data_IF_836763025185
#
_entry.id   IF_836763025185
#
_cell.length_a   1.000
_cell.length_b   1.000
_cell.length_c   1.000
_cell.angle_alpha   90.00
_cell.angle_beta   90.00
_cell.angle_gamma   90.00
#
_symmetry.space_group_name_H-M   'P 1'
#
loop_
_entity.id
_entity.type
_entity.pdbx_description
1 polymer ?
#
# COMPACT_ATOMS: atom_id res chain seq x y z
N UNK A 1 -26.98 -11.00 5.95
CA UNK A 1 -27.79 -11.18 7.14
C UNK A 1 -28.42 -12.51 6.87
N UNK A 2 -27.88 -13.49 8.40
CA UNK A 2 -28.49 -14.79 8.62
C UNK A 2 -30.41 -14.08 8.83
N UNK A 3 -31.18 -15.12 8.04
CA UNK A 3 -32.60 -14.87 8.49
C UNK A 3 -32.63 -14.84 9.80
N UNK A 4 -33.59 -14.37 10.62
CA UNK A 4 -33.90 -14.00 12.06
C UNK A 4 -34.97 -15.05 12.07
N UNK A 5 -34.73 -16.04 13.50
CA UNK A 5 -34.90 -17.45 13.60
C UNK A 5 -36.75 -16.86 13.86
N UNK A 6 -37.44 -17.67 13.44
CA UNK A 6 -39.09 -17.34 13.89
C UNK A 6 -39.45 -17.40 15.85
N UNK A 7 -40.21 -16.35 16.19
CA UNK A 7 -40.73 -16.05 17.38
C UNK A 7 -41.15 -17.85 17.61
N UNK A 8 -41.39 -17.99 19.09
CA UNK A 8 -41.59 -19.36 19.50
C UNK A 8 -42.86 -19.15 20.21
N UNK A 9 -43.77 -18.18 19.92
CA UNK A 9 -45.09 -18.16 20.61
C UNK A 9 -44.86 -17.95 21.95
N UNK A 10 -44.06 -17.92 22.85
CA UNK A 10 -43.62 -17.99 24.45
C UNK A 10 -44.07 -16.63 24.81
N UNK A 11 -44.08 -16.39 25.81
CA UNK A 11 -44.85 -15.28 26.59
C UNK A 11 -43.24 -14.76 27.12
N UNK A 12 -42.20 -15.59 27.44
CA UNK A 12 -41.09 -15.26 28.45
C UNK A 12 -40.12 -16.30 27.59
N UNK A 13 -38.56 -15.60 27.59
CA UNK A 13 -37.75 -16.47 26.39
C UNK A 13 -37.11 -15.52 25.60
N UNK A 14 -35.85 -15.91 25.04
CA UNK A 14 -35.21 -15.71 23.96
C UNK A 14 -35.88 -15.10 22.59
N UNK A 15 -36.50 -16.30 22.09
CA UNK A 15 -38.00 -16.10 21.04
C UNK A 15 -39.17 -15.56 21.47
N UNK A 16 -38.95 -14.77 22.02
CA UNK A 16 -40.55 -14.90 22.81
C UNK A 16 -41.51 -14.03 21.59
N UNK A 17 -42.78 -13.45 22.03
CA UNK A 17 -43.81 -12.54 21.33
C UNK A 17 -44.44 -13.89 20.12
N UNK A 18 -45.14 -12.91 19.64
CA UNK A 18 -46.13 -13.86 18.31
C UNK A 18 -45.87 -14.17 17.37
N UNK A 19 -45.63 -15.39 16.45
CA UNK A 19 -45.12 -15.56 15.35
C UNK A 19 -45.58 -14.79 14.24
N UNK A 20 -44.41 -13.87 13.59
CA UNK A 20 -44.61 -12.85 12.80
C UNK A 20 -43.83 -13.79 11.80
N UNK A 21 -44.02 -13.63 10.55
CA UNK A 21 -43.43 -13.71 9.19
C UNK A 21 -42.45 -12.29 9.38
N UNK A 22 -40.97 -12.39 9.42
CA UNK A 22 -40.43 -10.83 9.19
C UNK A 22 -40.52 -10.88 7.34
N UNK A 23 -40.63 -9.61 7.29
CA UNK A 23 -40.56 -8.95 6.05
C UNK A 23 -39.34 -8.01 5.81
N UNK A 24 -38.15 -8.46 5.06
CA UNK A 24 -37.16 -7.41 4.58
C UNK A 24 -37.47 -6.17 3.66
N UNK A 25 -37.59 -5.25 4.65
CA UNK A 25 -38.24 -3.71 4.00
C UNK A 25 -36.90 -3.25 3.47
N UNK A 26 -37.00 -3.22 2.39
CA UNK A 26 -36.16 -2.14 1.65
C UNK A 26 -35.76 -0.97 2.55
N UNK A 27 -34.26 -0.26 2.86
CA UNK A 27 -33.75 0.22 3.36
C UNK A 27 -33.97 1.75 3.79
N UNK A 28 -34.48 2.81 4.53
CA UNK A 28 -34.84 3.98 4.23
C UNK A 28 -33.82 5.18 3.29
N UNK A 29 -34.23 6.36 3.04
CA UNK A 29 -33.34 6.85 2.52
C UNK A 29 -32.28 7.57 3.59
N UNK A 30 -33.40 7.56 4.78
CA UNK A 30 -32.82 8.75 5.90
C UNK A 30 -31.65 7.81 6.52
N UNK A 31 -31.47 5.97 6.46
CA UNK A 31 -30.56 5.34 7.04
C UNK A 31 -29.08 5.84 6.36
N UNK A 32 -29.12 6.17 5.52
CA UNK A 32 -27.89 6.74 4.06
C UNK A 32 -27.33 7.78 5.18
N UNK A 33 -28.25 8.29 5.53
CA UNK A 33 -27.38 9.74 7.13
C UNK A 33 -25.84 8.78 7.08
N UNK A 34 -24.60 9.97 6.55
CA UNK A 34 -23.32 9.71 7.63
C UNK A 34 -22.40 8.68 6.48
N UNK A 35 -22.81 8.30 5.34
CA UNK A 35 -22.18 7.34 4.33
C UNK A 35 -21.26 8.33 3.55
N UNK A 36 -19.75 8.44 3.02
CA UNK A 36 -18.94 9.19 2.23
C UNK A 36 -19.05 9.20 0.87
N UNK A 37 -19.48 9.65 -0.11
CA UNK A 37 -19.42 9.36 -1.04
C UNK A 37 -18.17 10.31 -2.00
N UNK A 38 -17.87 8.81 -2.93
CA UNK A 38 -16.70 9.13 -4.07
C UNK A 38 -16.14 11.16 -3.60
N UNK A 39 -17.16 11.77 -4.29
CA UNK A 39 -16.57 13.37 -4.63
C UNK A 39 -16.20 13.95 -3.16
N UNK A 40 -17.05 13.35 -1.89
CA UNK A 40 -16.70 14.17 -0.92
C UNK A 40 -15.28 13.38 0.14
N UNK A 41 -14.97 11.86 -0.77
CA UNK A 41 -13.86 11.62 -0.10
C UNK A 41 -12.41 12.14 -0.75
N UNK A 42 -12.16 12.48 -2.05
CA UNK A 42 -11.99 13.21 -2.91
C UNK A 42 -11.75 14.61 -2.48
N UNK A 43 -12.29 15.62 -2.06
CA UNK A 43 -12.20 16.84 -1.43
C UNK A 43 -11.58 16.67 -0.04
N UNK A 44 -11.76 15.62 0.77
CA UNK A 44 -11.63 15.68 1.83
C UNK A 44 -9.89 15.47 1.93
N UNK A 45 -9.15 14.69 1.17
CA UNK A 45 -7.98 14.25 0.51
C UNK A 45 -7.09 15.18 0.53
N UNK A 46 -7.86 16.32 0.00
CA UNK A 46 -6.93 17.19 -1.39
C UNK A 46 -7.07 18.67 -0.13
N UNK A 47 -8.09 18.71 0.97
CA UNK A 47 -8.31 20.00 1.87
C UNK A 47 -6.75 19.06 2.85
N UNK A 48 -6.73 17.91 3.35
CA UNK A 48 -5.62 17.39 3.93
C UNK A 48 -4.07 18.00 3.47
N UNK A 49 -4.02 17.88 2.44
CA UNK A 49 -2.74 17.79 1.57
C UNK A 49 -2.77 19.59 1.58
N UNK A 50 -3.41 20.60 1.30
CA UNK A 50 -3.40 21.78 1.56
C UNK A 50 -3.10 22.52 3.06
N UNK A 51 -4.09 21.66 3.63
CA UNK A 51 -4.12 22.81 5.25
C UNK A 51 -2.83 21.66 6.21
N UNK A 52 -2.46 20.53 6.10
CA UNK A 52 -1.57 19.72 6.90
C UNK A 52 -2.25 19.52 8.10
N UNK A 53 -1.94 18.78 8.75
CA UNK A 53 -2.47 18.09 10.39
C UNK A 53 -1.95 19.56 11.85
N UNK A 54 -3.02 19.43 12.37
CA UNK A 54 -3.51 20.35 13.56
C UNK A 54 -2.35 19.87 14.45
N UNK A 55 -1.51 20.63 15.18
CA UNK A 55 -0.55 20.74 16.06
C UNK A 55 -1.18 19.33 17.37
N UNK A 56 -2.12 19.39 17.65
CA UNK A 56 -2.36 18.09 18.38
C UNK A 56 -2.36 16.55 17.49
N UNK A 57 -2.80 16.50 16.59
CA UNK A 57 -2.68 15.30 15.71
C UNK A 57 -0.98 15.05 15.57
N UNK A 58 -0.20 15.98 15.62
CA UNK A 58 1.22 16.31 15.35
C UNK A 58 1.89 15.44 16.51
N UNK A 59 1.53 15.93 17.45
CA UNK A 59 2.09 15.16 18.83
C UNK A 59 1.26 13.88 19.06
N UNK A 60 0.28 13.15 18.46
CA UNK A 60 -0.10 12.08 18.23
C UNK A 60 0.29 11.28 17.84
N UNK A 61 1.04 11.58 16.43
CA UNK A 61 1.83 11.34 15.44
C UNK A 61 3.45 10.98 15.74
N UNK A 62 3.90 11.66 16.69
CA UNK A 62 4.80 11.60 17.55
C UNK A 62 4.69 10.64 18.40
N UNK A 63 4.05 10.27 19.17
CA UNK A 63 3.68 9.64 20.32
C UNK A 63 3.56 8.05 19.68
N UNK A 64 2.90 7.97 18.78
CA UNK A 64 2.89 6.73 17.87
C UNK A 64 3.93 6.43 17.36
N UNK A 65 4.80 7.10 16.99
CA UNK A 65 6.20 6.68 16.47
C UNK A 65 6.81 6.26 17.57
N UNK A 66 7.16 6.88 18.24
CA UNK A 66 7.33 6.00 19.90
C UNK A 66 6.99 4.55 20.25
N UNK A 67 5.88 3.95 19.64
CA UNK A 67 5.12 3.27 20.18
C UNK A 67 4.49 3.39 21.15
N UNK A 68 4.44 4.46 22.15
CA UNK A 68 3.57 4.88 23.12
C UNK A 68 1.90 5.06 22.99
N UNK A 69 1.67 4.23 22.32
CA UNK A 69 -0.28 4.13 22.05
C UNK A 69 -1.45 4.36 23.43
N UNK A 70 -0.93 4.00 24.37
CA UNK A 70 -1.80 4.47 25.84
C UNK A 70 -1.46 5.95 25.84
N UNK A 71 -0.78 6.22 25.61
CA UNK A 71 -0.24 7.99 26.12
C UNK A 71 -0.83 8.61 25.07
N UNK A 72 -0.59 8.60 23.84
CA UNK A 72 -1.71 8.83 22.78
C UNK A 72 -2.99 8.78 22.92
N UNK A 73 -3.66 7.79 22.76
CA UNK A 73 -5.40 7.75 23.76
C UNK A 73 -5.57 8.83 24.83
N UNK A 74 -4.89 9.12 26.00
CA UNK A 74 -5.06 9.81 27.18
C UNK A 74 -4.89 11.49 26.62
N UNK A 75 -3.92 11.83 25.38
CA UNK A 75 -3.97 12.81 24.80
C UNK A 75 -5.37 12.82 23.62
N UNK A 76 -5.28 12.08 22.93
CA UNK A 76 -6.53 12.35 22.32
C UNK A 76 -7.93 11.98 23.15
N UNK A 77 -8.26 11.42 23.86
CA UNK A 77 -9.34 11.56 24.95
C UNK A 77 -9.35 12.91 25.54
N UNK A 78 -7.80 13.75 26.26
CA UNK A 78 -8.71 15.22 26.36
C UNK A 78 -8.61 16.26 25.79
N UNK A 79 -8.70 16.08 24.14
CA UNK A 79 -9.36 16.94 23.36
C UNK A 79 -10.03 16.49 22.71
N UNK A 80 -10.40 15.21 22.28
CA UNK A 80 -12.07 14.73 21.78
C UNK A 80 -12.72 14.82 22.69
N UNK A 81 -12.46 14.30 24.14
CA UNK A 81 -13.77 13.84 24.96
C UNK A 81 -13.92 12.57 25.67
N UNK A 82 -14.57 11.75 24.01
CA UNK A 82 -14.89 10.72 24.33
C UNK A 82 -13.86 9.69 24.21
N UNK A 83 -14.13 8.37 24.39
CA UNK A 83 -12.87 7.38 23.94
C UNK A 83 -13.06 6.96 22.61
N UNK A 84 -14.68 6.93 22.06
CA UNK A 84 -14.76 6.41 20.71
C UNK A 84 -13.82 7.32 19.53
N UNK A 85 -13.89 8.27 19.94
CA UNK A 85 -13.83 9.50 18.73
C UNK A 85 -11.95 9.38 18.99
N UNK A 86 -11.20 8.93 20.35
CA UNK A 86 -10.13 8.93 20.46
C UNK A 86 -9.42 7.63 19.41
N UNK A 87 -10.40 6.67 19.51
CA UNK A 87 -9.70 5.63 19.23
C UNK A 87 -10.06 5.44 17.50
N UNK A 88 -10.64 6.09 16.87
CA UNK A 88 -11.07 6.39 15.54
C UNK A 88 -9.72 7.53 15.36
N UNK A 89 -9.38 8.38 15.94
CA UNK A 89 -8.36 9.67 15.34
C UNK A 89 -7.13 8.77 15.75
N UNK A 90 -6.63 7.97 16.81
CA UNK A 90 -5.43 6.85 16.94
C UNK A 90 -5.47 6.49 15.38
N UNK A 91 -6.64 5.68 14.89
CA UNK A 91 -6.40 4.95 13.64
C UNK A 91 -6.33 5.70 12.64
N UNK A 92 -7.27 6.93 12.68
CA UNK A 92 -6.81 7.92 11.49
C UNK A 92 -4.92 8.09 11.52
N UNK A 93 -4.30 8.54 12.13
CA UNK A 93 -2.99 8.88 12.36
C UNK A 93 -2.37 7.93 12.33
N UNK A 94 -2.68 6.61 12.92
CA UNK A 94 -1.78 5.80 12.48
C UNK A 94 -1.99 4.91 10.78
N UNK A 95 -3.32 5.21 10.40
CA UNK A 95 -3.11 5.28 8.69
C UNK A 95 -2.81 5.92 8.25
N UNK A 96 -2.36 7.09 8.76
CA UNK A 96 -1.93 8.51 7.96
C UNK A 96 -0.04 8.09 7.90
N UNK A 97 0.51 7.72 9.17
CA UNK A 97 2.02 7.45 8.93
C UNK A 97 2.14 5.99 8.48
N UNK A 98 1.55 4.71 7.99
CA UNK A 98 1.31 3.64 7.02
C UNK A 98 2.00 4.24 5.71
N UNK A 99 0.75 4.96 5.15
CA UNK A 99 1.14 5.66 3.70
C UNK A 99 2.05 6.41 3.53
N UNK A 100 2.38 7.17 5.03
CA UNK A 100 3.67 7.75 4.52
C UNK A 100 4.95 6.93 4.85
N UNK A 101 4.81 5.69 5.43
CA UNK A 101 5.94 4.80 5.18
C UNK A 101 6.32 4.02 4.29
N UNK A 102 4.81 3.40 3.57
CA UNK A 102 4.43 2.97 2.46
C UNK A 102 5.12 3.63 1.10
N UNK A 103 4.97 5.15 0.95
CA UNK A 103 6.05 5.62 0.07
C UNK A 103 7.15 6.11 0.36
N UNK A 104 8.26 5.70 1.08
CA UNK A 104 9.34 5.55 1.47
C UNK A 104 9.84 4.06 0.52
N UNK A 105 9.31 2.89 0.52
CA UNK A 105 9.56 1.58 0.37
C UNK A 105 9.71 1.87 -1.17
N UNK A 106 8.32 2.47 -2.21
CA UNK A 106 8.40 2.73 -3.23
C UNK A 106 9.29 3.32 -4.08
N UNK A 107 10.25 4.08 -3.92
CA UNK A 107 11.39 4.45 -4.31
C UNK A 107 12.49 4.01 -4.59
N UNK A 108 12.71 2.32 -4.56
CA UNK A 108 13.70 1.51 -4.83
C UNK A 108 13.42 0.82 -6.21
N UNK A 109 12.18 0.51 -6.74
CA UNK A 109 11.87 -0.20 -7.64
C UNK A 109 12.06 0.76 -9.00
N UNK A 110 11.87 2.20 -9.11
CA UNK A 110 12.21 3.13 -10.16
C UNK A 110 13.58 3.23 -10.40
N UNK A 111 14.77 2.85 -9.57
CA UNK A 111 16.10 2.58 -9.80
C UNK A 111 16.12 0.77 -10.42
N UNK A 112 15.73 0.23 -9.91
CA UNK A 112 15.85 -1.10 -10.56
C UNK A 112 14.97 -1.45 -11.49
N UNK A 113 13.80 -0.78 -12.28
CA UNK A 113 13.41 -0.92 -13.85
C UNK A 113 14.61 -0.80 -14.63
N UNK A 114 15.00 0.01 -14.94
CA UNK A 114 16.02 0.68 -15.86
C UNK A 114 16.63 -0.66 -16.13
N UNK A 115 17.39 -1.53 -15.16
CA UNK A 115 18.09 -2.42 -14.76
C UNK A 115 17.52 -3.70 -15.21
N UNK A 116 16.59 -3.50 -14.71
CA UNK A 116 15.57 -5.45 -14.99
C UNK A 116 14.87 -5.04 -15.98
N UNK A 117 14.74 -3.98 -17.06
CA UNK A 117 14.53 -4.20 -18.07
C UNK A 117 15.04 -4.42 -19.46
N UNK A 118 16.60 -3.67 -19.37
CA UNK A 118 17.60 -4.17 -19.75
C UNK A 118 17.87 -5.86 -19.67
N UNK A 119 17.58 -6.34 -18.35
CA UNK A 119 17.64 -7.89 -18.78
C UNK A 119 17.17 -8.30 -19.26
N UNK A 120 16.10 -8.12 -18.74
CA UNK A 120 14.45 -9.21 -19.86
C UNK A 120 14.79 -8.46 -21.26
N UNK A 121 15.39 -8.02 -21.80
CA UNK A 121 15.25 -7.66 -22.94
C UNK A 121 16.91 -8.53 -23.65
N UNK A 122 18.19 -9.09 -22.87
CA UNK A 122 19.12 -9.75 -23.70
C UNK A 122 18.56 -11.10 -23.61
N UNK A 123 17.61 -11.65 -23.43
CA UNK A 123 17.03 -12.92 -23.22
C UNK A 123 16.01 -13.36 -24.87
N UNK A 124 15.72 -12.53 -24.93
CA UNK A 124 14.85 -12.77 -26.28
C UNK A 124 15.83 -12.50 -27.18
N UNK A 125 16.80 -11.57 -27.35
CA UNK A 125 17.79 -11.65 -28.52
C UNK A 125 18.37 -12.81 -28.78
N UNK A 126 18.43 -13.91 -28.26
CA UNK A 126 19.53 -15.01 -28.29
C UNK A 126 18.44 -16.24 -28.49
N UNK A 127 17.24 -15.99 -29.10
CA UNK A 127 16.22 -17.05 -29.50
C UNK A 127 15.54 -16.97 -31.04
N UNK A 128 16.29 -16.22 -31.75
CA UNK A 128 16.43 -15.90 -33.12
C UNK A 128 17.22 -16.05 -34.02
N UNK A 129 18.00 -17.30 -33.55
CA UNK A 129 19.35 -17.95 -33.88
C UNK A 129 18.73 -19.28 -35.29
N UNK A 130 18.19 -19.28 -34.93
CA UNK A 130 16.87 -20.85 -35.74
C UNK A 130 15.91 -20.37 -36.64
N UNK A 131 16.08 -19.71 -37.74
CA UNK A 131 15.16 -19.67 -38.79
C UNK A 131 15.94 -18.83 -40.25
N UNK A 132 16.59 -19.33 -40.83
CA UNK A 132 17.12 -18.16 -41.84
C UNK A 132 16.36 -18.00 -42.99
N UNK A 133 15.73 -16.70 -42.83
CA UNK A 133 15.10 -16.21 -44.10
C UNK A 133 15.19 -14.64 -43.91
N UNK A 134 16.39 -13.82 -44.60
CA UNK A 134 16.37 -12.95 -45.27
C UNK A 134 15.99 -11.64 -44.48
N UNK A 135 17.43 -11.10 -44.42
CA UNK A 135 17.55 -9.59 -43.82
C UNK A 135 16.94 -9.04 -45.14
N UNK A 136 15.69 -8.42 -45.41
CA UNK A 136 15.42 -7.21 -46.04
C UNK A 136 14.50 -6.27 -45.92
N UNK A 137 13.67 -6.29 -44.90
CA UNK A 137 12.17 -5.91 -44.68
C UNK A 137 12.25 -5.23 -43.34
N UNK A 138 12.79 -5.00 -42.20
CA UNK A 138 13.30 -4.21 -40.95
C UNK A 138 13.95 -3.52 -41.46
N UNK A 139 13.88 -2.36 -41.83
CA UNK A 139 13.94 -0.94 -41.41
C UNK A 139 13.04 -0.29 -41.52
N UNK A 140 12.66 0.07 -40.30
CA UNK A 140 11.76 0.45 -40.23
C UNK A 140 10.51 1.00 -38.77
N UNK A 141 11.70 1.14 -37.55
CA UNK A 141 11.63 1.73 -36.53
C UNK A 141 13.15 1.39 -35.53
N UNK A 142 13.50 2.79 -35.34
CA UNK A 142 14.76 3.20 -34.59
C UNK A 142 15.90 3.25 -35.11
N UNK A 143 16.22 4.16 -35.85
CA UNK A 143 17.73 5.39 -36.34
C UNK A 143 17.23 6.53 -36.18
N UNK A 144 16.84 6.85 -34.34
CA UNK A 144 17.92 8.29 -33.66
C UNK A 144 17.43 8.14 -32.58
N UNK A 145 18.55 7.68 -31.52
CA UNK A 145 19.10 8.09 -30.47
C UNK A 145 20.55 6.99 -30.71
N UNK A 146 21.20 7.71 -31.44
CA UNK A 146 22.73 6.93 -31.63
C UNK A 146 23.64 8.57 -32.40
N UNK A 147 24.21 9.26 -31.78
CA UNK A 147 25.42 10.30 -32.36
C UNK A 147 25.95 10.97 -30.52
N UNK A 148 26.68 10.35 -29.57
CA UNK A 148 28.39 10.61 -29.91
C UNK A 148 28.16 11.79 -29.15
N UNK A 149 29.28 12.07 -28.02
CA UNK A 149 29.85 12.58 -27.88
C UNK A 149 30.80 11.94 -26.21
N UNK A 150 31.91 12.00 -25.98
CA UNK A 150 33.05 12.07 -25.23
C UNK A 150 33.02 12.39 -23.80
N UNK A 151 33.76 11.16 -23.49
CA UNK A 151 34.96 10.79 -21.95
C UNK A 151 35.35 12.38 -22.10
N UNK A 152 35.86 12.66 -20.65
CA UNK A 152 37.08 12.51 -20.03
C UNK A 152 36.81 12.00 -18.48
N UNK A 153 37.41 11.22 -17.75
CA UNK A 153 38.60 10.27 -17.38
C UNK A 153 39.21 11.64 -16.90
N UNK A 154 39.37 11.37 -15.40
CA UNK A 154 40.44 12.08 -14.40
C UNK A 154 39.75 12.23 -13.32
N UNK A 155 40.57 11.48 -12.00
CA UNK A 155 41.38 10.78 -11.78
C UNK A 155 41.73 10.40 -10.29
N UNK A 156 42.09 9.18 -9.96
CA UNK A 156 42.58 8.25 -9.16
C UNK A 156 41.78 7.74 -7.53
N UNK A 157 42.19 6.91 -6.86
CA UNK A 157 42.49 6.60 -5.61
C UNK A 157 40.99 5.28 -4.96
N UNK A 158 41.34 4.34 -5.52
CA UNK A 158 42.45 2.82 -4.78
C UNK A 158 42.30 2.97 -3.83
N UNK A 159 41.69 2.38 -2.50
CA UNK A 159 42.20 1.17 -1.86
C UNK A 159 40.93 0.41 -2.00
N UNK A 160 41.24 -0.77 -2.10
CA UNK A 160 41.70 -1.83 -1.52
C UNK A 160 40.87 -2.71 -0.66
N UNK A 161 39.90 -3.84 -1.55
CA UNK A 161 39.55 -5.23 -1.23
C UNK A 161 40.12 -6.06 -1.85
N UNK A 162 40.65 -6.68 -0.24
CA UNK A 162 41.35 -8.23 -0.47
C UNK A 162 39.95 -8.84 0.77
N UNK A 163 38.75 -9.68 0.45
CA UNK A 163 39.28 -11.15 -0.47
C UNK A 163 39.70 -11.87 0.58
N UNK A 164 38.40 -13.09 0.80
CA UNK A 164 38.08 -14.19 1.07
C UNK A 164 36.95 -14.43 1.70
N UNK A 165 36.41 -15.61 0.41
CA UNK A 165 36.26 -16.92 0.95
C UNK A 165 34.67 -17.56 1.49
N UNK A 166 33.25 -18.01 1.15
CA UNK A 166 33.79 -19.04 0.30
C UNK A 166 33.28 -20.53 1.09
N UNK A 167 31.75 -20.99 0.77
CA UNK A 167 31.86 -22.17 0.91
C UNK A 167 30.13 -22.11 0.48
N UNK A 168 29.49 -22.90 -0.77
CA UNK A 168 28.36 -23.45 -0.82
C UNK A 168 28.60 -25.09 -0.61
N UNK A 169 27.80 -25.75 0.02
CA UNK A 169 28.07 -26.92 0.36
C UNK A 169 26.31 -27.64 1.09
N UNK A 170 25.41 -28.16 1.07
CA UNK A 170 25.01 -28.84 -0.23
C UNK A 170 23.97 -29.33 -0.15
N UNK A 171 23.08 -30.18 -1.41
CA UNK A 171 22.59 -30.88 -1.30
C UNK A 171 22.23 -32.44 -0.97
N UNK A 172 21.00 -32.71 -0.64
CA UNK A 172 20.64 -34.29 -0.51
C UNK A 172 19.20 -34.13 0.38
N UNK A 173 18.42 -34.71 -0.61
CA UNK A 173 16.82 -35.19 -0.55
C UNK A 173 16.94 -36.83 -0.03
N UNK A 174 16.33 -37.40 0.80
CA UNK A 174 15.74 -39.01 0.78
C UNK A 174 16.38 -38.87 2.44
N UNK A 175 15.78 -39.48 3.72
CA UNK A 175 14.79 -40.02 3.29
C UNK A 175 13.52 -39.82 4.63
#
# INVERSE_FOLDING_TARGET
MAPKQPNSGLFVGLKKGHVVTPKDLAPRPSDRKGKTSKRVHFTRSLIREVAGFAPYEKRITELLKVGKDKRALKVAKRKLGTHKRAKRKREEMASALRKMSGLKSNKSWYQLSSVAWLARNLDECKRLEVFGLNVSNCFGFCELCYFEDIVPLGFLGYEGVVGTGGLWSGSARLN
#
